data_IF_279598202182
#
_entry.id   IF_279598202182
#
_cell.length_a   1.000
_cell.length_b   1.000
_cell.length_c   1.000
_cell.angle_alpha   90.00
_cell.angle_beta   90.00
_cell.angle_gamma   90.00
#
_symmetry.space_group_name_H-M   'P 1'
#
loop_
_entity.id
_entity.type
_entity.pdbx_description
1 polymer ?
#
# COMPACT_ATOMS: atom_id res chain seq x y z
N UNK A 1 -34.30 -6.74 -100.30
CA UNK A 1 -34.14 -6.21 -101.11
C UNK A 1 -33.21 -5.19 -99.89
N UNK A 2 -31.93 -4.47 -100.13
CA UNK A 2 -31.36 -3.23 -100.65
C UNK A 2 -31.72 -2.31 -99.66
N UNK A 3 -30.66 -1.76 -99.15
CA UNK A 3 -30.11 -0.63 -98.68
C UNK A 3 -30.00 0.50 -99.85
N UNK A 4 -30.19 1.56 -99.75
CA UNK A 4 -29.18 2.99 -100.36
C UNK A 4 -30.23 4.24 -99.55
N UNK A 5 -29.09 4.88 -98.90
CA UNK A 5 -28.90 6.13 -99.46
C UNK A 5 -27.57 7.34 -98.30
N UNK A 6 -26.29 7.96 -98.75
CA UNK A 6 -26.45 8.66 -99.32
C UNK A 6 -26.55 9.59 -97.90
N UNK A 7 -25.34 11.00 -97.44
CA UNK A 7 -24.33 11.11 -98.58
C UNK A 7 -23.31 12.02 -97.74
N UNK A 8 -22.09 12.01 -98.12
CA UNK A 8 -21.16 13.49 -97.52
C UNK A 8 -20.16 13.15 -96.87
N UNK A 9 -18.82 13.62 -97.37
CA UNK A 9 -17.37 14.40 -96.78
C UNK A 9 -17.41 15.58 -96.54
N UNK A 10 -16.67 16.18 -95.81
CA UNK A 10 -14.95 16.02 -95.36
C UNK A 10 -14.95 17.10 -94.35
N UNK A 11 -13.81 17.60 -93.86
CA UNK A 11 -12.66 16.85 -93.34
C UNK A 11 -11.56 17.57 -92.17
N UNK A 12 -10.55 17.10 -91.49
CA UNK A 12 -9.17 17.11 -91.03
C UNK A 12 -8.56 18.67 -91.13
N UNK A 13 -7.79 18.50 -89.67
CA UNK A 13 -6.26 18.44 -89.55
C UNK A 13 -6.09 18.30 -88.15
N UNK A 14 -4.63 18.33 -87.41
CA UNK A 14 -3.16 17.98 -87.67
C UNK A 14 -2.49 17.53 -86.25
N UNK A 15 -1.73 16.76 -86.42
CA UNK A 15 -1.00 16.41 -85.61
C UNK A 15 0.40 17.60 -85.71
N UNK A 16 1.44 17.41 -84.32
CA UNK A 16 2.71 17.20 -83.67
C UNK A 16 3.90 17.74 -83.38
N UNK A 17 3.78 17.52 -82.02
CA UNK A 17 5.94 17.50 -81.79
C UNK A 17 6.58 18.48 -80.86
N UNK A 18 7.20 17.69 -80.05
CA UNK A 18 8.32 18.03 -79.29
C UNK A 18 8.03 19.32 -78.19
N UNK A 19 8.82 19.06 -76.73
CA UNK A 19 10.13 18.34 -76.15
C UNK A 19 10.90 18.97 -75.85
N UNK A 20 10.89 19.45 -74.12
CA UNK A 20 12.01 20.19 -73.90
C UNK A 20 11.96 20.41 -72.34
N UNK A 21 12.78 19.41 -71.94
CA UNK A 21 12.94 19.44 -70.19
C UNK A 21 13.38 20.48 -69.20
N UNK A 22 12.73 20.22 -68.40
CA UNK A 22 13.04 21.65 -67.27
C UNK A 22 13.26 20.64 -65.93
N UNK A 23 13.99 21.20 -65.32
CA UNK A 23 14.17 20.64 -63.88
C UNK A 23 13.62 21.51 -62.88
N UNK A 24 12.74 20.99 -62.00
CA UNK A 24 12.11 21.79 -60.99
C UNK A 24 12.51 21.12 -59.85
N UNK A 25 13.49 22.06 -59.03
CA UNK A 25 13.75 21.84 -57.29
C UNK A 25 12.89 21.30 -56.81
N UNK A 26 12.88 19.74 -56.24
CA UNK A 26 12.14 19.58 -54.89
C UNK A 26 12.27 20.05 -53.88
N UNK A 27 12.21 20.99 -53.39
CA UNK A 27 11.90 21.58 -51.94
C UNK A 27 11.35 20.01 -51.27
N UNK A 28 11.52 19.23 -50.36
CA UNK A 28 10.64 18.64 -49.78
C UNK A 28 10.00 19.48 -48.39
N UNK A 29 8.67 19.56 -48.67
CA UNK A 29 7.71 20.44 -47.49
C UNK A 29 8.04 19.01 -46.34
N UNK A 30 8.56 20.30 -45.57
CA UNK A 30 8.70 19.58 -44.32
C UNK A 30 7.26 19.06 -43.53
N UNK A 31 6.83 18.44 -44.02
CA UNK A 31 5.98 17.08 -42.94
C UNK A 31 6.23 17.66 -41.47
N UNK A 32 5.63 18.99 -41.11
CA UNK A 32 5.26 18.97 -39.28
C UNK A 32 4.54 17.91 -39.04
N UNK A 33 5.23 16.53 -38.20
CA UNK A 33 4.54 15.95 -37.87
C UNK A 33 3.58 15.87 -36.73
N UNK A 34 2.41 16.71 -37.03
CA UNK A 34 1.70 16.51 -35.93
C UNK A 34 1.64 16.05 -34.58
N UNK A 35 1.85 16.66 -33.85
CA UNK A 35 2.14 15.99 -32.29
C UNK A 35 0.66 15.45 -32.01
N UNK A 36 0.64 14.82 -30.87
CA UNK A 36 -0.52 14.00 -30.29
C UNK A 36 -1.05 15.30 -29.75
N UNK A 37 -2.92 14.64 -30.54
CA UNK A 37 -3.56 16.00 -29.86
C UNK A 37 -3.36 16.58 -28.52
N UNK A 38 -3.26 17.46 -28.50
CA UNK A 38 -3.83 17.80 -26.66
C UNK A 38 -4.54 17.13 -26.11
N UNK A 39 -4.30 16.83 -24.68
CA UNK A 39 -5.65 15.61 -23.88
C UNK A 39 -6.55 16.66 -23.95
N UNK A 40 -7.55 15.70 -23.81
CA UNK A 40 -8.89 16.70 -24.06
C UNK A 40 -8.53 17.13 -22.19
N UNK A 41 -9.23 18.54 -23.03
CA UNK A 41 -9.90 19.85 -21.14
C UNK A 41 -11.23 19.15 -20.76
N UNK A 42 -11.21 19.46 -19.59
CA UNK A 42 -12.20 19.65 -19.38
C UNK A 42 -13.17 21.34 -19.56
N UNK A 43 -14.25 21.27 -19.46
CA UNK A 43 -14.78 22.80 -19.55
C UNK A 43 -14.44 23.44 -17.92
N UNK A 44 -14.37 24.84 -17.94
CA UNK A 44 -14.72 25.23 -16.97
C UNK A 44 -15.51 24.91 -15.87
N UNK A 45 -16.53 24.94 -16.28
CA UNK A 45 -18.27 24.80 -15.76
C UNK A 45 -17.70 23.39 -15.08
N UNK A 46 -17.33 22.68 -15.36
CA UNK A 46 -17.17 21.08 -14.13
C UNK A 46 -15.99 20.95 -13.20
N UNK A 47 -15.25 21.96 -13.11
CA UNK A 47 -14.48 22.73 -12.24
C UNK A 47 -15.23 23.15 -11.10
N UNK A 48 -15.63 23.99 -11.44
CA UNK A 48 -16.90 25.12 -10.62
C UNK A 48 -18.12 24.43 -10.02
N UNK A 49 -18.39 23.16 -10.63
CA UNK A 49 -19.64 22.47 -10.08
C UNK A 49 -18.97 21.26 -9.06
N UNK A 50 -17.88 20.79 -9.65
CA UNK A 50 -17.18 19.98 -8.26
C UNK A 50 -16.59 20.89 -7.39
N UNK A 51 -16.39 21.97 -7.31
CA UNK A 51 -15.63 23.06 -5.99
C UNK A 51 -16.85 23.14 -5.55
N UNK A 52 -18.18 23.51 -5.47
CA UNK A 52 -19.20 23.54 -5.05
C UNK A 52 -19.77 22.43 -4.66
N UNK A 53 -19.62 21.06 -5.01
CA UNK A 53 -19.75 20.68 -4.11
C UNK A 53 -18.93 19.89 -2.81
N UNK A 54 -17.67 19.95 -3.36
CA UNK A 54 -16.65 20.01 -2.11
C UNK A 54 -17.10 20.35 -1.22
N UNK A 55 -17.27 22.26 -1.17
CA UNK A 55 -17.91 23.08 -0.90
C UNK A 55 -18.90 22.28 0.02
N UNK A 56 -20.09 21.87 -0.16
CA UNK A 56 -20.79 21.12 -0.15
C UNK A 56 -20.74 19.79 1.37
N UNK A 57 -19.69 19.33 0.88
CA UNK A 57 -19.21 18.40 1.84
C UNK A 57 -18.79 18.67 3.09
N UNK A 58 -18.20 19.83 2.61
CA UNK A 58 -16.88 20.70 3.49
C UNK A 58 -15.48 19.87 3.19
N UNK A 59 -14.37 20.96 3.32
CA UNK A 59 -13.22 20.83 2.21
C UNK A 59 -12.11 20.32 3.77
N UNK A 60 -12.46 20.33 5.13
CA UNK A 60 -12.16 19.39 6.08
C UNK A 60 -11.96 17.76 5.54
N UNK A 61 -12.77 17.34 4.92
CA UNK A 61 -12.70 16.23 5.22
C UNK A 61 -11.86 15.03 3.63
N UNK A 62 -11.46 17.07 2.86
CA UNK A 62 -10.75 16.15 1.74
C UNK A 62 -8.81 15.94 2.00
N UNK A 63 -8.89 14.84 1.86
CA UNK A 63 -7.39 14.56 2.11
C UNK A 63 -6.65 15.12 0.81
N UNK A 64 -6.86 14.51 0.02
CA UNK A 64 -5.93 14.95 -1.14
C UNK A 64 -6.89 15.46 -2.61
N UNK A 65 -6.29 15.79 -3.73
CA UNK A 65 -7.14 15.94 -5.16
C UNK A 65 -6.05 15.36 -5.81
N UNK A 66 -6.21 14.83 -7.10
CA UNK A 66 -5.21 14.53 -8.20
C UNK A 66 -5.60 14.69 -9.45
N UNK A 67 -5.16 14.42 -10.48
CA UNK A 67 -5.19 14.43 -11.83
C UNK A 67 -5.82 15.40 -12.77
N UNK A 68 -6.41 16.01 -13.51
CA UNK A 68 -6.66 17.10 -14.48
C UNK A 68 -6.89 18.18 -13.61
N UNK A 69 -5.54 19.03 -13.86
CA UNK A 69 -5.48 20.39 -12.60
C UNK A 69 -6.15 20.54 -11.34
N UNK A 70 -5.83 18.91 -10.69
CA UNK A 70 -6.07 18.45 -9.14
C UNK A 70 -7.62 18.17 -8.75
N UNK A 71 -8.00 17.89 -9.46
CA UNK A 71 -9.34 17.42 -9.53
C UNK A 71 -10.26 16.31 -10.32
N UNK A 72 -9.71 15.76 -10.87
CA UNK A 72 -10.32 14.29 -11.82
C UNK A 72 -10.38 13.17 -10.41
N UNK A 73 -9.22 12.95 -9.47
CA UNK A 73 -9.59 12.56 -8.26
C UNK A 73 -9.27 12.66 -6.81
N UNK A 74 -10.81 12.50 -6.56
CA UNK A 74 -10.59 13.19 -5.22
C UNK A 74 -10.88 12.10 -3.91
N UNK A 75 -10.05 12.13 -2.69
CA UNK A 75 -9.62 11.56 -2.18
C UNK A 75 -10.44 12.10 -0.61
N UNK A 76 -11.21 11.40 0.32
CA UNK A 76 -12.16 12.02 1.47
C UNK A 76 -11.75 11.33 2.73
N UNK A 77 -11.69 11.52 3.60
CA UNK A 77 -11.94 10.93 4.69
C UNK A 77 -13.08 10.78 5.47
N UNK A 78 -13.70 9.44 5.52
CA UNK A 78 -15.06 9.21 6.23
C UNK A 78 -14.74 8.59 7.40
N UNK A 79 -15.67 9.12 8.51
CA UNK A 79 -15.71 8.10 9.69
C UNK A 79 -16.78 7.39 9.89
N UNK A 80 -16.29 6.19 10.64
CA UNK A 80 -17.50 5.06 10.71
C UNK A 80 -18.38 5.07 12.52
N UNK A 81 -19.09 4.47 12.68
CA UNK A 81 -19.79 4.74 14.23
C UNK A 81 -18.84 4.47 15.14
N UNK A 82 -17.26 3.57 14.90
CA UNK A 82 -16.88 3.09 16.02
C UNK A 82 -15.82 4.23 16.25
N UNK A 83 -15.92 5.61 15.27
CA UNK A 83 -14.81 5.90 15.12
C UNK A 83 -13.66 6.09 14.21
N UNK A 84 -13.42 4.98 12.99
CA UNK A 84 -12.55 4.25 12.89
C UNK A 84 -12.54 5.22 11.00
N UNK A 85 -11.28 5.79 10.71
CA UNK A 85 -11.10 7.02 9.66
C UNK A 85 -11.07 5.83 8.20
N UNK A 86 -11.86 5.83 7.25
CA UNK A 86 -11.66 5.05 6.18
C UNK A 86 -11.26 6.17 4.56
N UNK A 87 -10.28 5.71 4.14
CA UNK A 87 -9.79 6.65 2.77
C UNK A 87 -11.30 6.12 1.87
N UNK A 88 -11.64 7.64 1.24
CA UNK A 88 -12.62 7.51 -0.02
C UNK A 88 -12.26 8.14 -0.88
N UNK A 89 -11.91 7.37 -2.44
CA UNK A 89 -11.11 7.70 -3.52
C UNK A 89 -12.24 8.11 -4.74
N UNK A 90 -12.53 8.72 -4.98
CA UNK A 90 -14.02 9.22 -6.29
C UNK A 90 -13.10 9.76 -7.26
N UNK A 91 -12.92 8.67 -8.28
CA UNK A 91 -12.61 9.26 -9.54
C UNK A 91 -13.84 9.57 -10.68
N UNK A 92 -13.34 11.20 -10.71
CA UNK A 92 -14.46 11.63 -11.88
C UNK A 92 -14.38 11.29 -13.33
N UNK A 93 -14.90 10.21 -14.05
CA UNK A 93 -14.44 10.15 -15.49
C UNK A 93 -15.08 11.72 -16.27
N UNK A 94 -14.43 11.46 -17.46
CA UNK A 94 -14.73 13.33 -18.64
C UNK A 94 -16.53 13.47 -18.76
N UNK A 95 -16.85 11.99 -18.78
CA UNK A 95 -18.48 12.62 -18.72
C UNK A 95 -19.54 13.06 -17.57
N UNK A 96 -18.58 13.47 -16.58
CA UNK A 96 -19.18 13.61 -14.92
C UNK A 96 -20.37 14.75 -15.40
N UNK A 97 -21.00 15.23 -14.60
CA UNK A 97 -21.78 14.16 -13.97
C UNK A 97 -22.69 13.04 -14.69
N UNK A 98 -23.05 13.22 -15.89
CA UNK A 98 -23.69 12.65 -16.49
C UNK A 98 -23.48 11.18 -16.51
N UNK A 99 -22.25 10.93 -16.19
CA UNK A 99 -21.43 9.25 -16.18
C UNK A 99 -21.21 9.37 -14.91
N UNK A 100 -21.72 8.23 -14.29
CA UNK A 100 -21.25 7.85 -12.76
C UNK A 100 -19.78 7.82 -12.37
N UNK A 101 -19.27 8.42 -11.11
CA UNK A 101 -17.96 8.13 -10.60
C UNK A 101 -17.78 6.86 -10.02
N UNK A 102 -16.33 6.64 -10.27
CA UNK A 102 -16.22 5.47 -9.58
C UNK A 102 -15.48 5.65 -8.40
N UNK A 103 -15.47 4.51 -7.53
CA UNK A 103 -14.89 4.61 -6.07
C UNK A 103 -14.38 3.37 -5.91
N UNK A 104 -12.94 3.74 -4.73
CA UNK A 104 -12.08 3.05 -4.49
C UNK A 104 -12.24 3.12 -2.82
N UNK A 105 -11.68 1.83 -1.96
CA UNK A 105 -11.79 2.26 -0.94
C UNK A 105 -11.17 0.46 0.28
N UNK A 106 -10.38 0.89 1.30
CA UNK A 106 -9.75 -0.44 1.65
C UNK A 106 -11.45 -0.82 2.34
N UNK A 107 -11.90 -1.62 1.78
CA UNK A 107 -13.21 -2.39 2.63
C UNK A 107 -13.48 -3.36 1.98
N UNK A 108 -13.96 -4.34 2.58
CA UNK A 108 -13.91 -6.14 1.86
C UNK A 108 -14.99 -6.00 0.64
N UNK A 109 -15.24 -4.91 0.29
CA UNK A 109 -16.35 -5.49 -0.61
C UNK A 109 -16.69 -3.74 -1.01
N UNK A 110 -16.39 -3.34 -1.93
CA UNK A 110 -17.44 -1.86 -2.23
C UNK A 110 -18.83 -1.78 -2.63
N UNK A 111 -19.86 -0.93 -2.17
CA UNK A 111 -21.27 -0.60 -2.37
C UNK A 111 -21.65 -0.53 -3.98
N UNK A 112 -22.28 -0.90 -4.03
CA UNK A 112 -23.13 -0.23 -5.82
C UNK A 112 -23.80 0.97 -5.79
N UNK A 113 -23.19 2.02 -5.65
CA UNK A 113 -23.08 3.50 -5.70
C UNK A 113 -24.35 3.41 -6.83
N UNK A 114 -25.51 4.30 -6.46
CA UNK A 114 -27.06 4.63 -7.15
C UNK A 114 -26.33 5.69 -7.78
N UNK A 115 -26.71 5.93 -8.74
CA UNK A 115 -26.10 7.32 -9.46
C UNK A 115 -27.50 7.58 -10.37
N UNK A 116 -27.68 8.89 -10.47
CA UNK A 116 -28.50 9.50 -11.56
C UNK A 116 -27.64 10.83 -11.90
N UNK A 117 -28.15 11.62 -12.80
CA UNK A 117 -27.93 13.13 -13.58
C UNK A 117 -28.08 13.75 -12.27
N UNK A 118 -28.76 14.19 -11.56
CA UNK A 118 -29.29 14.62 -10.10
C UNK A 118 -28.42 14.26 -8.93
N UNK A 119 -27.88 13.34 -9.00
CA UNK A 119 -27.21 12.87 -7.88
C UNK A 119 -25.76 13.67 -8.11
N UNK A 120 -25.12 14.04 -7.04
CA UNK A 120 -23.85 14.80 -6.39
C UNK A 120 -23.06 13.95 -5.26
N UNK A 121 -21.50 14.30 -5.85
CA UNK A 121 -20.60 14.06 -4.71
C UNK A 121 -20.79 13.52 -3.07
N UNK A 122 -21.40 13.85 -2.60
CA UNK A 122 -22.73 13.58 -1.61
C UNK A 122 -23.11 12.90 -1.44
N UNK A 123 -24.04 12.59 -1.78
CA UNK A 123 -24.70 10.79 -2.03
C UNK A 123 -23.69 10.18 -1.90
N UNK A 124 -22.64 10.21 -2.50
CA UNK A 124 -21.62 9.25 -3.38
C UNK A 124 -21.34 8.97 -1.23
N UNK A 125 -21.00 10.23 -0.79
CA UNK A 125 -20.32 9.58 0.96
C UNK A 125 -21.53 9.30 1.76
N UNK A 126 -22.40 9.98 1.25
CA UNK A 126 -23.72 9.43 2.10
C UNK A 126 -24.06 7.85 2.14
N UNK A 127 -23.60 6.95 0.78
CA UNK A 127 -23.81 6.09 0.55
C UNK A 127 -22.79 4.67 0.97
N UNK A 128 -21.68 5.31 0.28
CA UNK A 128 -20.32 4.60 1.65
C UNK A 128 -20.37 4.76 2.87
N UNK A 129 -20.67 5.81 3.71
CA UNK A 129 -21.23 5.78 5.25
C UNK A 129 -22.24 5.02 5.59
N UNK A 130 -23.57 4.62 4.80
CA UNK A 130 -24.34 3.58 5.13
C UNK A 130 -23.69 2.04 4.63
N UNK A 131 -22.36 1.85 3.87
CA UNK A 131 -21.91 0.61 3.70
C UNK A 131 -21.03 0.32 4.75
N UNK A 132 -20.40 1.12 5.50
CA UNK A 132 -19.32 1.18 6.75
C UNK A 132 -20.52 0.55 7.51
N UNK A 133 -21.80 1.09 7.70
CA UNK A 133 -22.53 0.59 9.03
C UNK A 133 -22.52 -0.93 9.37
N UNK A 134 -23.16 -1.54 7.53
CA UNK A 134 -23.18 -2.90 7.23
C UNK A 134 -22.09 -3.80 7.74
N UNK A 135 -20.69 -3.13 7.49
CA UNK A 135 -19.21 -3.85 7.75
C UNK A 135 -18.86 -3.71 9.25
N UNK A 136 -19.86 -2.88 9.81
CA UNK A 136 -19.75 -3.01 11.53
C UNK A 136 -19.29 -4.45 12.15
N UNK A 137 -19.98 -5.33 11.66
CA UNK A 137 -20.06 -6.72 12.57
C UNK A 137 -18.74 -7.59 11.92
N UNK A 138 -18.04 -7.18 10.88
CA UNK A 138 -17.57 -7.87 9.92
C UNK A 138 -16.28 -7.30 10.55
N UNK A 139 -15.76 -6.18 10.66
CA UNK A 139 -14.13 -5.84 11.21
C UNK A 139 -14.71 -5.98 13.37
N UNK A 140 -15.28 -6.26 13.77
CA UNK A 140 -15.81 -6.68 15.45
C UNK A 140 -15.30 -8.04 15.16
N UNK A 141 -15.66 -8.70 14.27
CA UNK A 141 -14.86 -10.56 14.23
C UNK A 141 -13.60 -10.23 13.99
N UNK A 142 -13.46 -9.71 12.55
CA UNK A 142 -11.90 -9.52 12.85
C UNK A 142 -11.04 -8.73 14.02
N UNK A 143 -11.16 -8.13 14.65
CA UNK A 143 -10.77 -7.15 15.75
C UNK A 143 -10.87 -8.11 16.88
N UNK A 144 -11.78 -9.27 17.17
CA UNK A 144 -11.90 -10.36 18.21
C UNK A 144 -11.12 -11.32 17.60
N UNK A 145 -10.79 -11.58 16.48
CA UNK A 145 -9.72 -12.66 15.76
C UNK A 145 -8.40 -11.74 16.27
N UNK A 146 -8.07 -11.19 15.75
CA UNK A 146 -6.55 -10.32 16.48
C UNK A 146 -6.26 -10.25 17.69
N UNK A 147 -7.50 -9.82 18.57
CA UNK A 147 -7.29 -9.84 20.12
C UNK A 147 -7.37 -11.34 20.72
N UNK A 148 -7.72 -12.19 20.12
CA UNK A 148 -8.15 -13.46 20.96
C UNK A 148 -7.15 -14.39 20.34
N UNK A 149 -6.25 -14.61 19.04
CA UNK A 149 -5.83 -15.42 18.94
C UNK A 149 -4.44 -15.12 18.24
N UNK A 150 -3.64 -16.12 17.78
CA UNK A 150 -2.07 -16.11 17.58
C UNK A 150 -1.63 -15.89 16.29
N UNK A 151 -2.25 -14.43 15.29
CA UNK A 151 -2.18 -14.26 14.21
C UNK A 151 -0.64 -14.26 14.10
N UNK A 152 0.03 -15.26 13.10
CA UNK A 152 1.41 -15.04 12.66
C UNK A 152 2.12 -13.76 12.49
N UNK A 153 2.07 -12.94 11.01
CA UNK A 153 1.22 -11.43 10.32
C UNK A 153 1.97 -10.49 10.91
N UNK A 154 2.52 -9.83 10.68
CA UNK A 154 3.08 -8.51 11.25
C UNK A 154 2.85 -6.81 10.55
N UNK A 155 1.68 -7.05 9.78
CA UNK A 155 1.63 -5.96 9.17
C UNK A 155 -0.24 -5.61 9.64
N UNK A 156 -0.13 -4.10 10.33
CA UNK A 156 -1.11 -4.01 10.60
C UNK A 156 -2.48 -3.49 9.41
N UNK A 157 -3.23 -5.03 9.95
CA UNK A 157 -4.47 -5.80 9.19
C UNK A 157 -5.15 -4.18 8.07
N UNK A 158 -5.68 -4.07 7.53
CA UNK A 158 -5.99 -3.24 6.49
C UNK A 158 -7.82 -3.63 6.61
N UNK A 159 -8.85 -2.76 6.94
CA UNK A 159 -9.82 -2.36 6.65
C UNK A 159 -10.15 -3.52 5.61
N UNK A 160 -9.80 -4.04 4.73
CA UNK A 160 -10.14 -4.97 3.30
C UNK A 160 -10.02 -5.75 3.93
N UNK A 161 -8.58 -6.65 4.75
CA UNK A 161 -8.17 -7.65 4.91
C UNK A 161 -9.43 -8.92 5.28
N UNK A 162 -9.84 -9.98 4.74
CA UNK A 162 -11.01 -10.68 5.34
C UNK A 162 -10.22 -11.62 5.49
N UNK A 163 -8.77 -12.11 5.66
CA UNK A 163 -8.26 -13.21 6.00
C UNK A 163 -7.33 -13.05 7.26
N UNK A 164 -7.21 -14.28 8.01
CA UNK A 164 -5.79 -14.11 8.76
C UNK A 164 -4.88 -15.76 8.79
N UNK A 165 -3.77 -15.62 8.97
CA UNK A 165 -3.05 -16.82 9.06
C UNK A 165 -2.98 -16.69 10.84
N UNK A 166 -3.18 -17.99 11.28
CA UNK A 166 -3.26 -18.31 12.67
C UNK A 166 -2.27 -19.26 13.18
N UNK A 167 -1.73 -19.45 14.03
CA UNK A 167 -0.43 -20.00 14.10
C UNK A 167 -1.18 -21.35 15.34
N UNK A 168 -1.13 -22.81 15.37
CA UNK A 168 -1.62 -23.39 15.92
C UNK A 168 -0.32 -24.68 16.68
N UNK A 169 0.79 -23.64 16.54
CA UNK A 169 2.11 -24.92 17.66
C UNK A 169 2.70 -25.50 16.62
N UNK A 170 3.93 -26.07 16.69
CA UNK A 170 4.76 -27.16 16.51
C UNK A 170 4.75 -27.04 14.66
N UNK A 171 4.62 -25.54 13.81
CA UNK A 171 5.18 -25.59 12.55
C UNK A 171 3.68 -25.56 11.88
N UNK A 172 2.79 -25.76 12.73
CA UNK A 172 1.01 -26.01 11.84
C UNK A 172 0.48 -24.49 11.89
N UNK A 173 -0.32 -24.25 10.91
CA UNK A 173 -1.04 -23.04 10.63
C UNK A 173 -2.48 -23.46 9.98
N UNK A 174 -3.40 -22.00 10.05
CA UNK A 174 -4.65 -22.31 9.30
C UNK A 174 -4.70 -20.93 9.05
N UNK A 175 -4.78 -20.63 7.59
CA UNK A 175 -5.51 -19.63 7.08
C UNK A 175 -6.76 -19.78 6.90
N UNK A 176 -7.11 -18.93 7.56
CA UNK A 176 -9.00 -18.20 7.66
C UNK A 176 -9.22 -17.15 6.91
N UNK A 177 -10.67 -17.32 6.03
CA UNK A 177 -11.53 -16.85 5.18
C UNK A 177 -12.83 -16.16 5.95
N UNK A 178 -12.99 -15.43 6.56
CA UNK A 178 -14.18 -14.90 7.09
C UNK A 178 -14.87 -13.49 6.28
N UNK A 179 -16.16 -14.20 5.96
CA UNK A 179 -17.48 -13.88 4.91
C UNK A 179 -17.51 -12.58 5.19
N UNK A 180 -17.40 -11.59 4.66
CA UNK A 180 -17.16 -10.16 5.15
C UNK A 180 -19.03 -10.03 5.09
N UNK A 181 -20.20 -10.43 4.43
CA UNK A 181 -21.25 -10.11 4.55
C UNK A 181 -21.69 -11.37 5.38
N UNK A 182 -21.20 -12.59 5.68
CA UNK A 182 -21.49 -12.94 7.12
C UNK A 182 -20.27 -13.62 8.21
N UNK A 183 -20.00 -12.24 8.82
CA UNK A 183 -18.44 -12.68 9.40
C UNK A 183 -19.06 -13.68 10.81
N UNK A 184 -20.24 -14.01 11.23
CA UNK A 184 -20.20 -14.72 12.11
C UNK A 184 -20.57 -16.18 11.48
N UNK A 185 -20.60 -16.74 10.67
CA UNK A 185 -20.53 -17.77 9.56
C UNK A 185 -19.30 -19.32 9.65
N UNK A 186 -19.44 -20.08 9.40
CA UNK A 186 -18.19 -20.70 9.19
C UNK A 186 -17.24 -20.24 8.16
N UNK A 187 -15.86 -20.20 8.78
CA UNK A 187 -14.64 -19.47 7.85
C UNK A 187 -14.93 -20.27 6.73
N UNK A 188 -14.04 -20.19 5.53
CA UNK A 188 -13.85 -21.05 4.50
C UNK A 188 -11.59 -21.06 5.24
N UNK A 189 -11.30 -22.30 5.29
CA UNK A 189 -9.97 -22.66 6.04
C UNK A 189 -8.99 -23.14 5.04
N UNK A 190 -7.73 -22.85 5.22
CA UNK A 190 -6.53 -23.80 4.84
C UNK A 190 -5.66 -24.02 5.37
N UNK A 191 -5.83 -25.51 6.17
CA UNK A 191 -4.30 -25.79 6.58
C UNK A 191 -2.59 -26.06 6.46
N UNK A 192 -1.80 -25.61 6.38
CA UNK A 192 -0.26 -25.27 6.59
C UNK A 192 0.22 -26.16 7.86
N UNK A 193 1.46 -26.76 7.63
CA UNK A 193 2.50 -27.52 8.33
C UNK A 193 2.86 -28.68 7.91
N UNK A 194 3.50 -29.19 9.42
CA UNK A 194 4.01 -30.72 8.96
C UNK A 194 3.07 -31.65 9.45
N UNK A 195 3.05 -32.69 8.38
CA UNK A 195 2.04 -34.03 8.55
C UNK A 195 1.84 -34.54 10.01
N UNK A 196 0.61 -35.00 10.48
CA UNK A 196 0.55 -36.22 11.68
C UNK A 196 -0.47 -34.99 12.48
N UNK A 197 -0.38 -33.81 13.01
CA UNK A 197 -1.08 -33.11 14.05
C UNK A 197 -2.13 -32.19 13.25
N UNK A 198 -1.47 -31.95 11.61
CA UNK A 198 -2.88 -31.46 11.15
C UNK A 198 -3.78 -32.20 10.23
N UNK A 199 -3.30 -33.56 10.22
CA UNK A 199 -4.30 -34.38 9.76
C UNK A 199 -5.67 -34.82 10.69
N UNK A 200 -5.15 -34.44 12.01
CA UNK A 200 -5.83 -34.51 12.93
C UNK A 200 -6.75 -33.59 13.09
N UNK A 201 -6.86 -32.66 12.98
CA UNK A 201 -7.34 -30.82 13.08
C UNK A 201 -8.15 -30.89 11.56
N UNK A 202 -7.58 -31.72 10.48
CA UNK A 202 -8.17 -31.83 9.02
C UNK A 202 -9.97 -32.71 9.61
N UNK A 203 -9.54 -33.90 10.41
CA UNK A 203 -10.41 -34.84 10.73
C UNK A 203 -11.60 -34.24 11.71
N UNK A 204 -10.86 -33.48 12.83
CA UNK A 204 -12.05 -32.50 13.35
C UNK A 204 -12.69 -31.74 12.96
N UNK A 205 -12.38 -30.63 12.25
CA UNK A 205 -12.85 -30.06 10.97
C UNK A 205 -13.85 -30.29 10.25
N UNK A 206 -13.69 -31.35 9.73
CA UNK A 206 -14.31 -32.16 8.54
C UNK A 206 -16.20 -32.57 9.48
N UNK A 207 -15.85 -33.42 10.75
CA UNK A 207 -16.67 -33.99 11.32
C UNK A 207 -17.39 -33.14 11.89
N UNK A 208 -16.86 -31.98 12.85
CA UNK A 208 -17.25 -30.68 13.73
C UNK A 208 -18.06 -29.56 13.23
N UNK A 209 -17.73 -29.28 11.60
CA UNK A 209 -17.96 -28.16 10.88
C UNK A 209 -19.73 -27.65 11.41
N UNK A 210 -20.30 -28.29 11.25
CA UNK A 210 -21.36 -28.85 11.24
C UNK A 210 -22.25 -28.39 12.62
N UNK A 211 -21.39 -28.12 13.36
CA UNK A 211 -21.71 -27.56 14.85
C UNK A 211 -21.29 -26.07 15.08
N UNK A 212 -21.06 -25.53 13.99
CA UNK A 212 -20.67 -24.13 14.25
C UNK A 212 -22.00 -23.25 14.58
N UNK A 213 -22.06 -22.56 15.93
CA UNK A 213 -23.19 -21.59 15.98
C UNK A 213 -22.80 -19.95 15.82
N UNK A 214 -23.43 -19.25 14.77
CA UNK A 214 -23.47 -18.46 14.85
C UNK A 214 -23.80 -17.15 15.56
N UNK A 215 -24.43 -17.45 17.00
CA UNK A 215 -24.53 -16.56 18.27
C UNK A 215 -23.09 -17.25 19.29
N UNK A 216 -22.18 -17.90 18.93
CA UNK A 216 -21.48 -18.04 20.09
C UNK A 216 -20.04 -16.94 19.28
N UNK A 217 -19.41 -16.68 20.10
CA UNK A 217 -17.82 -15.81 19.92
C UNK A 217 -16.58 -17.01 18.40
N UNK A 218 -16.50 -15.81 17.72
CA UNK A 218 -15.65 -16.70 16.93
C UNK A 218 -14.24 -17.49 17.05
N UNK A 219 -13.54 -17.37 18.03
CA UNK A 219 -12.84 -17.93 18.50
C UNK A 219 -13.22 -19.53 19.45
N UNK A 220 -14.48 -19.50 20.36
CA UNK A 220 -15.12 -20.74 20.99
C UNK A 220 -15.60 -21.63 19.62
N UNK A 221 -15.86 -21.25 18.55
CA UNK A 221 -16.32 -21.87 17.53
C UNK A 221 -15.56 -22.56 16.98
N UNK A 222 -14.34 -21.89 16.74
CA UNK A 222 -13.06 -22.67 16.01
C UNK A 222 -12.19 -23.79 17.24
N UNK A 223 -12.18 -22.92 18.07
CA UNK A 223 -11.55 -24.14 19.37
C UNK A 223 -12.48 -25.51 19.32
N UNK A 224 -14.00 -25.41 19.63
CA UNK A 224 -14.81 -26.09 19.15
C UNK A 224 -14.55 -27.21 18.14
N UNK A 225 -14.67 -26.73 16.80
CA UNK A 225 -14.42 -27.73 15.74
C UNK A 225 -13.56 -27.86 15.69
N UNK A 226 -12.39 -27.40 15.92
CA UNK A 226 -11.05 -27.73 15.73
C UNK A 226 -10.88 -28.94 16.94
N UNK A 227 -11.49 -28.98 17.87
CA UNK A 227 -11.45 -29.95 18.94
C UNK A 227 -10.06 -29.52 19.72
N UNK A 228 -9.75 -28.19 19.63
CA UNK A 228 -7.74 -27.66 20.11
C UNK A 228 -8.07 -26.72 21.05
N UNK A 229 -7.29 -26.23 21.56
CA UNK A 229 -7.31 -25.20 22.31
C UNK A 229 -6.14 -24.09 21.53
N UNK A 230 -6.78 -23.44 20.92
CA UNK A 230 -6.06 -22.56 20.44
C UNK A 230 -5.16 -21.38 20.66
N UNK A 231 -3.91 -21.43 20.49
CA UNK A 231 -3.02 -20.41 21.05
C UNK A 231 -3.26 -19.12 21.43
N UNK A 232 -3.41 -18.24 21.75
CA UNK A 232 -3.56 -17.16 22.54
C UNK A 232 -2.23 -15.78 21.70
N UNK A 233 -2.40 -15.01 21.97
CA UNK A 233 -1.54 -13.95 21.31
C UNK A 233 -0.44 -13.86 22.33
N UNK A 234 1.39 -13.70 22.21
CA UNK A 234 2.10 -13.60 22.95
C UNK A 234 1.63 -12.62 24.18
N UNK A 235 1.91 -12.75 25.59
CA UNK A 235 1.21 -11.35 25.88
C UNK A 235 2.49 -10.56 26.10
N UNK A 236 2.67 -9.21 26.01
CA UNK A 236 3.53 -8.52 26.25
C UNK A 236 5.01 -8.56 27.10
N UNK A 237 4.85 -9.45 27.62
CA UNK A 237 6.06 -9.51 28.42
C UNK A 237 6.96 -11.34 28.37
N UNK A 238 6.17 -11.74 27.20
CA UNK A 238 6.54 -13.23 27.15
C UNK A 238 7.13 -12.97 25.74
N UNK A 239 7.51 -12.46 25.20
CA UNK A 239 8.67 -12.37 24.06
C UNK A 239 10.32 -13.09 24.87
N UNK A 240 10.51 -14.39 24.95
CA UNK A 240 11.71 -15.00 25.65
C UNK A 240 12.79 -13.80 24.82
N UNK A 241 13.58 -13.45 25.97
CA UNK A 241 14.62 -12.63 25.72
C UNK A 241 15.68 -12.85 25.26
N UNK A 242 15.48 -14.40 24.31
CA UNK A 242 16.88 -15.11 24.10
C UNK A 242 16.45 -15.34 22.55
N UNK A 243 15.13 -14.41 21.60
CA UNK A 243 15.05 -13.93 20.34
C UNK A 243 15.06 -12.79 19.84
N UNK A 244 15.61 -11.89 20.75
CA UNK A 244 15.72 -10.45 20.44
C UNK A 244 16.86 -10.11 20.21
N UNK A 245 17.44 -9.82 18.22
CA UNK A 245 18.72 -9.45 18.00
C UNK A 245 19.14 -7.86 18.88
N UNK A 246 20.54 -7.87 19.32
CA UNK A 246 21.15 -6.53 19.70
C UNK A 246 21.01 -5.44 18.05
N UNK A 247 20.62 -4.41 18.56
CA UNK A 247 21.04 -3.21 17.81
C UNK A 247 21.88 -2.87 17.00
N UNK A 248 22.18 -2.97 15.80
CA UNK A 248 23.50 -2.87 15.22
C UNK A 248 24.27 -1.39 15.54
N UNK A 249 23.76 -0.57 15.89
CA UNK A 249 24.00 0.72 16.22
C UNK A 249 24.81 0.67 17.73
N UNK A 250 23.89 0.37 19.13
CA UNK A 250 24.25 0.58 20.33
C UNK A 250 24.68 -0.38 20.74
N UNK A 251 24.21 -1.83 19.97
CA UNK A 251 24.56 -3.27 20.65
C UNK A 251 24.37 -3.57 21.81
N UNK A 252 22.97 -2.82 22.10
CA UNK A 252 21.68 -3.04 23.38
C UNK A 252 20.32 -3.87 23.00
N UNK A 253 20.05 -4.66 23.33
CA UNK A 253 18.78 -4.94 23.33
C UNK A 253 17.48 -4.52 23.28
N UNK A 254 18.19 -3.14 25.08
CA UNK A 254 17.21 -2.81 25.15
C UNK A 254 17.40 -1.30 25.41
N UNK A 255 16.75 -0.31 24.88
CA UNK A 255 17.31 1.11 25.07
C UNK A 255 17.49 1.32 26.98
N UNK A 256 17.95 2.03 27.57
CA UNK A 256 17.80 2.59 28.98
C UNK A 256 16.71 2.98 29.18
N UNK A 257 16.10 2.55 30.23
CA UNK A 257 14.83 3.91 31.01
C UNK A 257 15.22 4.85 31.52
N UNK A 258 14.41 6.10 30.39
CA UNK A 258 14.91 7.38 30.57
C UNK A 258 13.85 7.80 30.35
N UNK A 259 13.34 9.10 30.95
CA UNK A 259 11.93 9.76 30.62
C UNK A 259 12.18 10.33 29.46
N UNK A 260 13.62 11.07 29.64
CA UNK A 260 13.88 12.20 28.00
C UNK A 260 13.48 11.03 26.79
N UNK A 261 13.78 9.79 27.02
CA UNK A 261 13.19 9.00 25.71
C UNK A 261 11.53 8.47 25.36
N UNK A 262 11.02 9.04 26.37
CA UNK A 262 9.53 9.30 26.19
C UNK A 262 8.63 7.36 26.12
N UNK A 263 8.34 7.62 24.90
CA UNK A 263 7.59 6.12 24.84
C UNK A 263 8.64 5.21 24.25
N UNK A 264 9.60 5.52 24.00
CA UNK A 264 11.02 4.68 23.44
C UNK A 264 11.83 4.41 24.66
N UNK A 265 11.57 4.59 25.85
CA UNK A 265 11.86 4.01 26.85
C UNK A 265 11.86 2.67 26.92
N UNK A 266 12.79 2.13 27.58
CA UNK A 266 13.20 0.90 27.63
C UNK A 266 12.41 -0.15 26.54
N UNK A 267 13.10 0.12 24.98
CA UNK A 267 12.48 -0.01 23.71
C UNK A 267 12.84 -1.41 23.38
N UNK A 268 12.74 -2.68 22.70
CA UNK A 268 13.45 -3.57 21.81
C UNK A 268 13.81 -3.06 20.63
N UNK A 269 14.89 -3.47 19.85
CA UNK A 269 14.88 -3.07 18.68
C UNK A 269 13.52 -3.28 17.46
N UNK A 270 13.48 -2.01 16.94
CA UNK A 270 11.45 -2.04 16.33
C UNK A 270 11.71 -1.86 14.83
N UNK A 271 13.12 -1.78 14.23
CA UNK A 271 13.34 -1.77 12.71
C UNK A 271 14.28 -2.52 12.76
N UNK A 272 13.97 -3.72 11.90
CA UNK A 272 15.16 -4.19 10.43
C UNK A 272 15.58 -3.99 9.01
N UNK A 273 16.42 -3.98 8.65
CA UNK A 273 17.10 -4.09 7.49
C UNK A 273 16.43 -5.07 6.92
N UNK A 274 15.69 -4.14 5.60
CA UNK A 274 15.33 -4.55 4.35
C UNK A 274 15.90 -5.59 3.13
N UNK A 275 17.20 -5.68 3.60
CA UNK A 275 18.07 -6.32 2.45
C UNK A 275 17.57 -8.18 3.22
N UNK A 276 17.38 -8.16 2.70
CA UNK A 276 17.13 -10.05 3.21
C UNK A 276 18.63 -10.92 3.49
N UNK A 277 19.76 -10.38 3.22
CA UNK A 277 21.12 -10.68 3.49
C UNK A 277 21.68 -10.23 4.82
N UNK A 278 20.91 -8.93 5.16
CA UNK A 278 21.38 -8.41 6.36
C UNK A 278 20.74 -9.09 7.69
N UNK A 279 19.37 -8.36 7.66
CA UNK A 279 18.71 -8.96 8.81
C UNK A 279 18.72 -8.35 9.86
N UNK A 280 19.85 -7.28 10.20
CA UNK A 280 19.81 -6.52 11.19
C UNK A 280 19.16 -5.74 11.91
N UNK A 281 18.73 -5.62 12.96
CA UNK A 281 17.73 -4.89 13.67
C UNK A 281 18.41 -3.87 14.51
N UNK A 282 17.44 -2.67 14.42
CA UNK A 282 18.17 -1.38 15.44
C UNK A 282 16.94 -0.65 15.78
N UNK A 283 17.48 -0.36 17.14
CA UNK A 283 15.97 1.01 17.07
C UNK A 283 15.95 2.28 16.69
N UNK A 284 14.83 2.52 16.51
CA UNK A 284 14.36 4.03 15.47
C UNK A 284 15.07 5.21 16.07
N UNK A 285 15.16 5.65 17.42
CA UNK A 285 16.02 5.94 18.05
C UNK A 285 17.41 6.09 17.03
N UNK A 286 18.36 4.92 17.67
CA UNK A 286 19.46 4.71 17.14
C UNK A 286 19.92 5.01 15.49
N UNK A 287 18.96 4.99 14.78
CA UNK A 287 19.00 4.94 13.17
C UNK A 287 18.82 5.72 13.06
N UNK A 288 17.81 6.76 13.62
CA UNK A 288 17.30 8.19 13.11
C UNK A 288 18.20 8.81 13.52
N UNK A 289 19.03 9.01 14.82
CA UNK A 289 19.95 9.28 15.35
C UNK A 289 21.55 9.47 14.02
N UNK A 290 21.75 8.06 14.04
CA UNK A 290 22.77 8.13 13.07
C UNK A 290 22.40 8.48 11.74
N UNK A 291 21.14 8.67 11.16
CA UNK A 291 20.94 9.57 10.00
C UNK A 291 21.17 10.86 9.82
N UNK A 292 20.82 11.46 11.18
CA UNK A 292 21.01 12.93 11.50
C UNK A 292 22.09 12.98 11.12
N UNK A 293 23.08 12.34 11.82
CA UNK A 293 24.89 12.84 12.01
C UNK A 293 25.74 12.40 10.58
N UNK A 294 25.10 11.48 9.88
CA UNK A 294 25.54 11.88 8.16
C UNK A 294 25.51 13.10 7.74
N UNK A 295 26.27 14.17 7.61
CA UNK A 295 26.03 15.54 7.26
C UNK A 295 25.51 15.82 5.71
N UNK A 296 25.33 14.96 4.74
CA UNK A 296 24.85 15.14 3.69
C UNK A 296 23.29 14.76 3.71
N UNK A 297 22.44 14.96 4.54
CA UNK A 297 20.49 15.36 4.49
C UNK A 297 20.19 16.59 4.42
N UNK A 298 20.37 17.28 3.02
CA UNK A 298 19.77 18.35 2.76
C UNK A 298 17.86 18.00 2.38
N UNK A 299 17.31 18.77 3.86
CA UNK A 299 15.78 18.97 3.43
C UNK A 299 15.69 19.55 1.71
N UNK A 300 14.89 18.30 0.76
CA UNK A 300 14.75 19.01 -0.62
C UNK A 300 13.93 18.41 -0.93
N UNK A 301 12.54 19.11 -1.05
CA UNK A 301 11.39 18.86 -1.92
C UNK A 301 11.65 18.84 -3.03
N UNK A 302 11.31 17.98 -3.55
CA UNK A 302 11.73 17.13 -5.24
C UNK A 302 12.72 16.34 -5.59
N UNK A 303 12.36 15.27 -6.14
CA UNK A 303 13.35 14.09 -7.07
C UNK A 303 13.68 12.66 -5.83
N UNK A 304 13.16 11.77 -6.00
CA UNK A 304 13.58 10.76 -6.26
C UNK A 304 15.20 10.13 -6.65
N UNK A 305 15.82 10.12 -5.18
CA UNK A 305 16.88 9.04 -5.20
C UNK A 305 16.80 8.82 -4.13
N UNK A 306 17.44 7.74 -3.57
CA UNK A 306 17.91 6.26 -2.47
C UNK A 306 19.35 7.31 -1.87
N UNK A 307 18.44 7.79 -0.27
CA UNK A 307 19.41 7.83 1.05
C UNK A 307 20.81 6.85 0.67
N UNK A 308 21.80 7.30 0.39
CA UNK A 308 23.16 6.48 0.04
C UNK A 308 23.72 6.48 1.41
N UNK A 309 23.68 4.38 2.37
CA UNK A 309 24.63 5.02 3.58
C UNK A 309 26.01 4.72 3.44
N UNK A 310 26.50 5.21 4.06
CA UNK A 310 28.29 5.18 4.17
C UNK A 310 29.08 4.52 4.75
N UNK A 311 28.16 3.17 4.91
CA UNK A 311 28.81 1.64 5.20
C UNK A 311 28.72 0.96 3.43
N UNK A 312 27.94 1.47 2.44
CA UNK A 312 28.57 0.86 1.52
C UNK A 312 28.18 1.71 0.39
N UNK A 313 29.44 1.25 -0.46
CA UNK A 313 29.88 1.76 -2.09
C UNK A 313 30.65 0.81 -2.22
N UNK A 314 30.55 -0.27 -2.70
CA UNK A 314 29.42 -0.08 -3.70
C UNK A 314 28.13 -1.62 -3.86
N UNK A 315 27.01 -0.72 -4.68
CA UNK A 315 26.00 -1.52 -4.27
C UNK A 315 25.58 -2.81 -3.64
N UNK A 316 25.03 -2.15 -2.45
CA UNK A 316 24.94 -2.94 -1.32
C UNK A 316 24.25 -4.30 -1.71
N UNK A 317 25.35 -5.42 -1.70
CA UNK A 317 25.49 -6.95 -1.38
C UNK A 317 26.26 -6.79 0.10
N UNK A 318 25.81 -7.55 1.06
CA UNK A 318 25.72 -8.59 2.24
C UNK A 318 27.47 -8.38 2.17
N UNK A 319 28.38 -8.23 2.62
CA UNK A 319 29.68 -9.23 2.78
C UNK A 319 30.00 -10.04 3.88
N UNK A 320 29.57 -11.01 3.97
CA UNK A 320 30.29 -12.22 4.92
C UNK A 320 31.43 -12.78 3.61
N UNK A 321 32.14 -12.69 3.90
CA UNK A 321 33.52 -12.96 4.27
C UNK A 321 34.72 -12.16 4.19
N UNK A 322 35.36 -12.36 5.15
CA UNK A 322 37.27 -12.62 4.89
C UNK A 322 36.87 -11.33 6.14
N UNK A 323 37.61 -11.45 7.37
CA UNK A 323 38.46 -11.18 8.45
C UNK A 323 39.65 -11.39 8.16
N UNK A 324 41.04 -10.80 8.03
CA UNK A 324 42.05 -11.35 8.44
C UNK A 324 42.21 -10.54 9.97
N UNK A 325 42.78 -11.55 10.74
CA UNK A 325 43.04 -11.84 12.20
C UNK A 325 44.18 -10.78 12.00
N UNK A 326 44.13 -9.78 13.15
CA UNK A 326 45.33 -9.25 13.83
C UNK A 326 45.35 -9.38 15.20
N UNK A 327 45.79 -10.11 15.99
CA UNK A 327 46.07 -10.52 17.85
C UNK A 327 45.97 -9.15 18.78
N UNK A 328 45.30 -8.98 19.95
CA UNK A 328 46.56 -8.57 21.00
C UNK A 328 47.04 -7.73 21.14
N UNK A 329 46.81 -6.73 21.68
CA UNK A 329 47.88 -6.41 22.53
C UNK A 329 47.38 -4.78 23.29
N UNK A 330 47.68 -4.94 24.39
CA UNK A 330 47.18 -3.74 25.77
C UNK A 330 47.72 -2.33 25.49
N UNK A 331 46.53 -1.48 25.96
CA UNK A 331 46.77 -0.14 26.70
C UNK A 331 47.04 1.02 26.03
N UNK A 332 46.42 2.39 26.67
CA UNK A 332 46.94 3.76 26.60
C UNK A 332 46.79 4.70 25.72
N UNK A 333 46.37 5.27 26.28
CA UNK A 333 46.08 7.24 25.60
C UNK A 333 45.40 7.25 24.41
N UNK A 334 44.46 8.05 24.57
CA UNK A 334 44.24 8.90 24.17
C UNK A 334 44.38 9.33 22.53
N UNK A 335 43.05 9.63 21.78
CA UNK A 335 42.13 11.03 21.31
C UNK A 335 40.87 10.35 20.82
N UNK A 336 39.87 11.27 21.41
CA UNK A 336 38.98 11.62 21.07
C UNK A 336 38.76 12.79 19.72
N UNK A 337 37.73 11.88 18.28
CA UNK A 337 37.62 13.35 17.97
C UNK A 337 35.84 13.58 18.73
N UNK A 338 35.69 14.80 18.76
CA UNK A 338 34.95 15.78 19.40
C UNK A 338 33.34 16.07 18.63
N UNK A 339 32.12 15.30 19.11
CA UNK A 339 31.21 16.10 18.60
C UNK A 339 29.75 15.32 19.52
N UNK A 340 29.71 14.52 20.67
CA UNK A 340 28.67 14.43 21.52
C UNK A 340 29.12 14.47 22.82
N UNK A 341 29.41 15.43 23.59
CA UNK A 341 29.12 15.35 24.85
C UNK A 341 28.60 17.14 25.58
N UNK A 342 27.30 16.73 25.33
CA UNK A 342 26.96 18.27 26.33
C UNK A 342 25.67 18.12 27.29
N UNK A 343 25.36 16.77 27.28
CA UNK A 343 24.48 16.61 28.22
C UNK A 343 24.93 15.49 29.65
N UNK A 344 25.91 14.62 29.29
CA UNK A 344 26.27 14.40 30.34
C UNK A 344 28.34 14.45 30.98
N UNK A 345 27.61 15.71 31.68
CA UNK A 345 28.23 15.83 33.28
C UNK A 345 27.75 16.59 34.07
N UNK A 346 26.63 16.02 34.79
CA UNK A 346 25.63 16.61 36.07
C UNK A 346 25.22 15.85 36.81
N UNK A 347 25.58 14.93 37.22
CA UNK A 347 24.89 13.79 38.05
C UNK A 347 25.33 12.57 38.81
N UNK A 348 27.04 13.38 38.94
CA UNK A 348 28.06 12.32 40.08
C UNK A 348 28.91 13.12 40.62
N UNK A 349 28.39 13.86 41.86
CA UNK A 349 28.97 14.90 42.75
C UNK A 349 27.48 15.82 43.38
N UNK A 350 26.60 14.74 44.29
CA UNK A 350 25.75 15.38 45.31
C UNK A 350 25.00 14.19 45.52
#
# INVERSE_FOLDING_TARGET
MEVLATLSRAPATSQARAGEEAYTDARPDAQAAAGPPPPPLRPAAFYSCVFAQIEEIGWERVVSATGDDGVSCLSFRVVDDKGRIHLLEITLPMGYPASPPSITAQVPYLPKIQWSKSSRLKDVICQFQEHLKMLQEFWSTMDEIDKVLRVVDATKPTYAMSHRLLALGDDCYILLHVDAHKPSSLPECRFLGAEGKLDRLIMNWRKNRKRWDTKKKFHENLAGVLDFALPAPPSVGSVRDDEQADCGICYARHLPVDDELGPHSGCATDYTCENPSCSRAFHSVCLRDWLRSITTTRQSSALTRPLFFASCRQVLRCPVRELPLLQRSRCRQGRRPLNLVSVYKKALDR
#
